data_IF_792474712004
#
_entry.id   IF_792474712004
#
_cell.length_a   1.000
_cell.length_b   1.000
_cell.length_c   1.000
_cell.angle_alpha   90.00
_cell.angle_beta   90.00
_cell.angle_gamma   90.00
#
_symmetry.space_group_name_H-M   'P 1'
#
loop_
_entity.id
_entity.type
_entity.pdbx_description
1 polymer ?
#
# COMPACT_ATOMS: atom_id res chain seq x y z
N UNK A 1 -12.98 -24.99 4.29
CA UNK A 1 -11.48 -25.36 4.55
C UNK A 1 -10.71 -24.54 5.90
N UNK A 2 -10.11 -24.81 6.31
CA UNK A 2 -9.50 -23.97 7.63
C UNK A 2 -8.83 -23.16 6.83
N UNK A 3 -9.06 -21.46 8.01
CA UNK A 3 -8.23 -20.55 7.32
C UNK A 3 -7.85 -19.53 8.14
N UNK A 4 -6.37 -19.16 7.95
CA UNK A 4 -5.91 -18.50 9.06
C UNK A 4 -5.75 -16.98 8.50
N UNK A 5 -6.24 -15.79 9.89
CA UNK A 5 -5.99 -14.65 9.67
C UNK A 5 -4.66 -14.26 10.31
N UNK A 6 -3.96 -13.29 9.16
CA UNK A 6 -2.82 -12.47 9.17
C UNK A 6 -3.10 -11.12 9.27
N UNK A 7 -2.61 -10.49 10.21
CA UNK A 7 -3.25 -8.91 10.95
C UNK A 7 -2.13 -7.92 10.23
N UNK A 8 -1.83 -7.55 8.84
CA UNK A 8 -0.62 -6.56 8.75
C UNK A 8 -1.06 -5.41 9.35
N UNK A 9 0.01 -4.79 10.20
CA UNK A 9 -0.24 -3.02 10.86
C UNK A 9 1.00 -2.09 10.30
N UNK A 10 0.48 -1.46 9.67
CA UNK A 10 1.55 -0.24 9.20
C UNK A 10 0.67 1.12 10.19
N UNK A 11 1.48 2.36 10.72
CA UNK A 11 0.87 2.75 11.06
C UNK A 11 -0.72 2.79 11.86
N UNK A 12 -1.29 4.00 11.18
CA UNK A 12 -2.75 3.42 12.35
C UNK A 12 -3.75 2.45 11.42
N UNK A 13 -3.00 1.66 10.40
CA UNK A 13 -4.00 0.83 9.50
C UNK A 13 -3.65 -0.49 10.10
N UNK A 14 -4.72 -1.32 10.15
CA UNK A 14 -4.86 -2.76 9.95
C UNK A 14 -5.52 -3.19 8.56
N UNK A 15 -4.76 -4.11 8.07
CA UNK A 15 -5.26 -5.28 7.21
C UNK A 15 -4.91 -6.60 7.66
N UNK A 16 -6.74 -6.99 7.06
CA UNK A 16 -6.64 -8.68 7.76
C UNK A 16 -6.59 -9.30 6.30
N UNK A 17 -5.83 -10.21 6.10
CA UNK A 17 -5.64 -11.09 4.97
C UNK A 17 -6.00 -12.52 5.52
N UNK A 18 -7.00 -13.19 5.05
CA UNK A 18 -6.99 -14.86 5.25
C UNK A 18 -6.40 -15.68 3.91
N UNK A 19 -5.77 -16.64 4.88
CA UNK A 19 -4.58 -17.58 4.26
C UNK A 19 -5.76 -18.84 4.05
N UNK A 20 -5.42 -19.55 3.21
CA UNK A 20 -6.44 -20.94 3.11
C UNK A 20 -4.87 -22.03 3.88
N UNK A 21 -5.40 -22.56 5.09
CA UNK A 21 -4.73 -23.22 5.76
C UNK A 21 -4.75 -24.83 5.86
N UNK A 22 -3.98 -25.90 5.84
CA UNK A 22 -4.50 -26.97 6.24
C UNK A 22 -4.32 -27.17 7.71
N UNK A 23 -5.27 -28.26 8.53
CA UNK A 23 -4.64 -29.00 10.09
C UNK A 23 -3.29 -29.15 10.46
N UNK A 24 -2.73 -29.13 9.56
CA UNK A 24 -0.80 -29.45 9.28
C UNK A 24 -0.55 -28.56 9.00
N UNK A 25 -0.90 -27.41 8.58
CA UNK A 25 0.16 -26.07 8.16
C UNK A 25 0.88 -25.59 8.62
N UNK A 26 1.99 -25.49 8.75
CA UNK A 26 3.21 -24.63 10.19
C UNK A 26 3.20 -23.14 9.53
N UNK A 27 3.30 -22.75 10.55
CA UNK A 27 3.61 -21.22 10.69
C UNK A 27 4.75 -20.53 9.09
N UNK A 28 5.80 -21.82 9.22
CA UNK A 28 6.40 -21.63 7.85
C UNK A 28 6.11 -22.17 6.81
N UNK A 29 5.47 -22.60 6.73
CA UNK A 29 4.52 -23.50 5.46
C UNK A 29 3.43 -21.75 5.19
N UNK A 30 2.80 -21.50 5.87
CA UNK A 30 1.90 -20.09 6.10
C UNK A 30 3.03 -19.07 5.28
N UNK A 31 3.85 -18.59 6.34
CA UNK A 31 5.00 -17.50 5.80
C UNK A 31 5.68 -17.97 4.05
N UNK A 32 5.60 -18.96 4.07
CA UNK A 32 6.10 -19.22 2.74
C UNK A 32 5.02 -19.15 1.33
N UNK A 33 3.92 -19.40 2.02
CA UNK A 33 2.70 -19.19 1.34
C UNK A 33 2.84 -17.56 1.21
N UNK A 34 2.68 -16.63 2.43
CA UNK A 34 2.21 -14.88 1.94
C UNK A 34 3.72 -14.71 1.34
N UNK A 35 4.95 -15.47 1.19
CA UNK A 35 6.20 -15.12 0.34
C UNK A 35 6.30 -16.11 -1.13
N UNK A 36 4.90 -16.33 -1.52
CA UNK A 36 5.36 -17.21 -2.62
C UNK A 36 5.89 -17.11 -3.75
N UNK A 37 6.17 -16.16 -3.86
CA UNK A 37 6.93 -15.28 -4.91
C UNK A 37 8.57 -14.78 -4.82
N UNK A 38 8.98 -14.98 -3.12
CA UNK A 38 10.66 -15.13 -2.69
C UNK A 38 10.08 -15.71 -1.50
N UNK A 39 10.43 -16.98 -1.23
CA UNK A 39 11.04 -17.66 -0.26
C UNK A 39 11.87 -17.18 0.59
N UNK A 40 12.56 -16.52 0.55
CA UNK A 40 14.12 -16.14 1.55
C UNK A 40 13.41 -15.46 1.84
N UNK A 41 12.04 -13.70 1.45
CA UNK A 41 11.58 -13.29 2.38
C UNK A 41 10.47 -13.52 3.90
N UNK A 42 10.90 -14.87 3.71
CA UNK A 42 10.09 -15.85 4.77
C UNK A 42 10.70 -15.69 6.12
N UNK A 43 12.00 -15.02 6.03
CA UNK A 43 12.90 -14.82 7.23
C UNK A 43 12.49 -13.23 7.82
N UNK A 44 12.23 -12.42 6.96
CA UNK A 44 12.10 -10.74 6.99
C UNK A 44 11.11 -10.56 8.01
N UNK A 45 10.19 -11.21 8.56
CA UNK A 45 8.89 -11.22 9.24
C UNK A 45 8.72 -12.37 10.61
N UNK A 46 8.06 -12.06 11.31
CA UNK A 46 7.59 -12.91 12.07
C UNK A 46 5.97 -12.97 12.76
N UNK A 47 5.46 -14.04 12.84
CA UNK A 47 4.14 -13.98 13.20
C UNK A 47 3.77 -13.81 14.90
N UNK A 48 3.08 -12.88 15.16
CA UNK A 48 2.94 -13.16 16.53
C UNK A 48 1.25 -13.44 17.03
N UNK A 49 1.40 -14.14 17.88
CA UNK A 49 -0.23 -14.82 18.31
C UNK A 49 -0.20 -14.85 20.17
N UNK A 50 -1.28 -13.78 20.06
CA UNK A 50 -1.63 -13.25 21.67
C UNK A 50 0.07 -12.84 22.13
N UNK A 51 0.64 -12.11 21.77
CA UNK A 51 1.11 -11.09 22.11
C UNK A 51 2.71 -11.80 22.19
N UNK A 52 2.58 -13.40 21.51
CA UNK A 52 3.69 -14.10 21.76
C UNK A 52 4.44 -14.38 20.36
N UNK A 53 5.47 -14.30 19.65
CA UNK A 53 6.10 -14.63 18.58
C UNK A 53 5.74 -16.15 18.48
N UNK A 54 5.43 -16.63 17.47
CA UNK A 54 5.39 -18.04 17.18
C UNK A 54 6.31 -18.66 16.16
N UNK A 55 6.20 -19.33 16.36
CA UNK A 55 7.57 -20.44 15.94
C UNK A 55 7.34 -21.16 14.70
N UNK A 56 8.32 -21.38 13.71
CA UNK A 56 8.46 -22.02 12.56
C UNK A 56 7.32 -23.37 12.24
N UNK A 57 8.25 -23.72 13.33
CA UNK A 57 7.55 -25.11 13.59
C UNK A 57 6.31 -25.22 14.25
N UNK A 58 5.80 -24.20 14.54
CA UNK A 58 4.49 -24.48 15.15
C UNK A 58 3.07 -24.39 14.21
N UNK A 59 2.20 -24.97 14.73
CA UNK A 59 1.13 -25.13 13.47
C UNK A 59 0.38 -23.97 13.69
N UNK A 60 -0.39 -23.77 12.62
CA UNK A 60 -1.64 -22.90 12.48
C UNK A 60 -2.76 -22.88 12.85
N UNK A 61 -3.19 -22.27 13.86
CA UNK A 61 -4.50 -22.31 14.07
C UNK A 61 -5.55 -21.15 13.48
N UNK A 62 -6.66 -22.10 12.99
CA UNK A 62 -7.25 -21.35 11.83
C UNK A 62 -7.91 -20.15 12.75
N UNK A 63 -8.35 -20.27 13.90
CA UNK A 63 -9.27 -19.76 14.99
C UNK A 63 -8.30 -18.52 14.94
N UNK A 64 -7.31 -18.90 15.19
CA UNK A 64 -6.56 -17.70 15.57
C UNK A 64 -6.10 -16.42 14.85
N UNK A 65 -5.87 -14.79 15.25
CA UNK A 65 -5.41 -14.14 14.61
C UNK A 65 -3.64 -13.65 14.42
N UNK A 66 -3.16 -13.63 13.83
CA UNK A 66 -1.54 -13.78 13.54
C UNK A 66 -0.96 -12.17 12.96
N UNK A 67 -0.18 -11.43 14.17
CA UNK A 67 -0.11 -9.99 13.65
C UNK A 67 1.53 -9.94 13.59
N UNK A 68 1.73 -9.77 11.39
CA UNK A 68 2.69 -9.41 10.94
C UNK A 68 3.47 -8.63 11.61
N UNK A 69 4.49 -8.77 11.88
CA UNK A 69 5.49 -7.74 12.50
C UNK A 69 7.16 -8.03 11.54
N UNK A 70 7.70 -7.25 10.51
CA UNK A 70 8.58 -6.95 10.08
C UNK A 70 9.78 -6.23 10.41
N UNK A 71 10.73 -7.79 10.20
CA UNK A 71 12.30 -7.51 11.15
C UNK A 71 12.45 -6.69 9.75
N UNK A 72 12.76 -7.04 8.67
CA UNK A 72 13.53 -6.47 7.35
C UNK A 72 14.63 -7.65 7.10
N UNK A 73 15.28 -7.43 5.95
CA UNK A 73 16.16 -7.86 5.22
C UNK A 73 18.07 -8.13 6.88
N UNK A 74 18.11 -9.30 7.46
CA UNK A 74 18.88 -9.28 8.46
C UNK A 74 19.79 -9.15 7.44
N UNK A 75 21.54 -8.21 7.65
CA UNK A 75 22.01 -7.49 7.05
C UNK A 75 23.43 -8.52 6.36
N UNK A 76 22.46 -9.15 5.72
CA UNK A 76 23.61 -10.23 4.42
C UNK A 76 23.29 -10.17 3.59
N UNK A 77 22.14 -9.34 3.29
CA UNK A 77 21.57 -9.82 1.58
C UNK A 77 21.47 -8.26 1.45
N UNK A 78 21.92 -6.95 1.56
CA UNK A 78 21.44 -6.04 1.22
C UNK A 78 22.43 -5.94 -0.17
N UNK A 79 23.25 -6.89 -0.97
CA UNK A 79 24.05 -5.92 -2.41
C UNK A 79 22.93 -7.45 -3.34
N UNK A 80 21.82 -8.10 -3.10
CA UNK A 80 21.16 -9.08 -4.12
C UNK A 80 19.84 -9.14 -4.68
N UNK A 81 19.36 -8.10 -3.96
CA UNK A 81 17.59 -7.74 -4.37
C UNK A 81 17.34 -6.52 -5.63
N UNK A 82 18.46 -6.23 -6.30
CA UNK A 82 18.55 -5.35 -7.22
C UNK A 82 18.70 -5.98 -9.21
N UNK A 83 19.01 -6.89 -8.96
CA UNK A 83 18.78 -7.94 -10.52
C UNK A 83 17.68 -8.78 -10.74
N UNK A 84 16.69 -8.88 -10.01
CA UNK A 84 15.72 -9.94 -10.60
C UNK A 84 14.24 -9.27 -10.89
N UNK A 85 13.79 -8.42 -10.75
CA UNK A 85 12.91 -7.98 -11.99
C UNK A 85 12.60 -7.53 -12.68
N UNK A 86 13.81 -7.92 -13.55
CA UNK A 86 13.39 -8.01 -15.62
C UNK A 86 12.85 -9.44 -15.72
N UNK A 87 11.85 -9.24 -15.85
CA UNK A 87 11.38 -10.48 -16.64
C UNK A 87 10.06 -11.01 -16.57
N UNK A 88 8.76 -10.58 -17.05
CA UNK A 88 7.55 -11.38 -16.94
C UNK A 88 6.36 -10.17 -17.23
N UNK A 89 6.36 -9.22 -18.15
CA UNK A 89 5.15 -8.93 -18.98
C UNK A 89 5.21 -8.89 -20.36
N UNK A 90 4.03 -10.35 -20.74
CA UNK A 90 3.94 -10.30 -22.20
C UNK A 90 2.39 -10.41 -21.94
N UNK A 91 2.00 -9.43 -22.58
CA UNK A 91 0.16 -9.42 -23.62
C UNK A 91 -0.71 -10.00 -23.11
N UNK A 92 -1.91 -10.34 -23.08
CA UNK A 92 -2.95 -9.59 -24.10
C UNK A 92 -4.28 -10.04 -22.98
N UNK A 93 -4.93 -8.65 -23.55
CA UNK A 93 -6.57 -8.96 -23.30
C UNK A 93 -7.41 -10.01 -22.60
N UNK A 94 -8.36 -9.13 -21.99
CA UNK A 94 -9.77 -8.71 -22.16
C UNK A 94 -10.52 -8.51 -21.12
N UNK A 95 -10.99 -7.73 -21.18
CA UNK A 95 -12.17 -7.66 -19.96
C UNK A 95 -13.23 -7.46 -20.85
N UNK A 96 -13.94 -8.97 -19.58
CA UNK A 96 -15.61 -7.53 -19.25
C UNK A 96 -15.88 -7.80 -18.12
N UNK A 97 -15.72 -7.18 -17.11
CA UNK A 97 -17.08 -6.83 -16.10
C UNK A 97 -17.86 -6.17 -16.72
N UNK A 98 -19.05 -7.53 -16.07
CA UNK A 98 -19.93 -6.76 -16.38
C UNK A 98 -20.82 -5.82 -15.40
N UNK A 99 -21.07 -4.53 -15.71
CA UNK A 99 -21.93 -3.17 -15.04
C UNK A 99 -23.08 -3.85 -14.58
N UNK A 100 -23.40 -3.46 -12.80
CA UNK A 100 -24.62 -3.74 -12.48
C UNK A 100 -25.39 -4.51 -12.35
N UNK A 101 -25.99 -5.48 -10.91
CA UNK A 101 -26.73 -5.38 -10.30
C UNK A 101 -26.48 -6.12 -8.85
N UNK A 102 -26.66 -5.61 -7.44
CA UNK A 102 -27.76 -5.11 -7.13
C UNK A 102 -27.55 -5.35 -5.28
N UNK A 103 -27.53 -3.65 -4.60
CA UNK A 103 -27.64 -3.66 -3.48
C UNK A 103 -29.07 -4.53 -2.74
N UNK A 104 -28.72 -4.99 -1.16
CA UNK A 104 -30.04 -4.89 -0.58
C UNK A 104 -29.52 -3.81 0.46
N UNK A 105 -30.44 -2.66 0.65
CA UNK A 105 -30.55 -1.57 1.52
C UNK A 105 -30.83 -2.24 3.19
N UNK A 106 -30.33 -1.20 3.66
CA UNK A 106 -29.87 -1.13 5.43
C UNK A 106 -31.17 -1.47 6.32
N UNK A 107 -31.02 -2.03 7.35
CA UNK A 107 -31.87 -1.18 8.88
C UNK A 107 -30.82 -1.98 10.13
N UNK A 108 -30.23 -0.88 10.53
CA UNK A 108 -30.02 -0.58 11.86
C UNK A 108 -29.02 0.22 12.59
N UNK A 109 -28.79 1.66 12.52
CA UNK A 109 -28.14 2.16 13.04
C UNK A 109 -29.46 2.62 14.66
N UNK A 110 -29.14 3.26 15.78
CA UNK A 110 -27.55 4.44 15.90
C UNK A 110 -26.80 4.41 16.92
N UNK A 111 -26.00 4.55 17.29
CA UNK A 111 -24.75 4.69 18.02
C UNK A 111 -24.53 6.26 17.68
N UNK A 112 -24.25 7.12 18.61
CA UNK A 112 -23.45 8.86 17.87
C UNK A 112 -22.06 8.70 18.67
N UNK A 113 -21.17 9.05 17.40
CA UNK A 113 -20.23 9.70 17.56
C UNK A 113 -20.20 10.49 15.92
N UNK A 114 -20.57 11.65 15.68
CA UNK A 114 -20.11 12.16 14.86
C UNK A 114 -18.68 12.72 14.53
N UNK A 115 -17.70 11.73 14.33
CA UNK A 115 -16.29 11.93 14.05
C UNK A 115 -16.82 13.00 12.78
N UNK A 116 -16.13 14.13 12.59
CA UNK A 116 -16.24 14.61 11.49
C UNK A 116 -15.17 14.28 10.56
N UNK A 117 -15.56 13.77 9.61
CA UNK A 117 -14.12 13.06 8.74
C UNK A 117 -13.32 14.03 8.43
N UNK A 118 -11.76 13.40 8.84
CA UNK A 118 -10.55 14.28 8.90
C UNK A 118 -10.72 15.10 7.63
N UNK A 119 -10.93 16.20 7.18
CA UNK A 119 -11.08 17.11 6.42
C UNK A 119 -9.64 17.04 5.25
N UNK A 120 -8.90 15.83 5.05
CA UNK A 120 -8.01 15.42 4.32
C UNK A 120 -7.68 16.32 2.97
N UNK A 121 -6.13 17.27 3.01
CA UNK A 121 -5.87 18.52 2.93
C UNK A 121 -6.46 18.03 1.56
N UNK A 122 -6.30 19.19 0.38
CA UNK A 122 -6.56 19.15 -0.97
C UNK A 122 -5.59 20.09 -1.41
N UNK A 123 -4.56 19.50 -2.06
CA UNK A 123 -4.16 20.59 -3.31
C UNK A 123 -4.11 20.60 -4.96
N UNK A 124 -4.14 21.78 -5.03
CA UNK A 124 -3.82 22.18 -6.72
C UNK A 124 -2.24 22.03 -6.73
N UNK A 125 -2.38 21.53 -7.96
CA UNK A 125 -1.06 21.41 -9.05
C UNK A 125 -1.07 22.97 -9.26
N UNK A 126 0.01 23.42 -9.06
CA UNK A 126 0.14 25.17 -9.27
C UNK A 126 1.41 25.07 -10.55
N UNK A 127 2.75 24.38 -10.42
CA UNK A 127 3.88 24.45 -10.95
C UNK A 127 3.88 23.30 -11.98
N UNK A 128 5.14 23.50 -12.69
CA UNK A 128 5.67 22.70 -13.90
C UNK A 128 5.28 23.03 -15.67
N UNK A 129 4.14 24.05 -15.47
CA UNK A 129 3.63 24.46 -16.86
C UNK A 129 4.54 24.62 -17.50
N UNK A 130 6.02 25.09 -17.92
CA UNK A 130 6.94 24.75 -18.36
C UNK A 130 7.37 23.90 -19.18
N UNK A 131 6.95 22.91 -18.29
CA UNK A 131 7.51 21.11 -18.58
C UNK A 131 6.39 20.30 -18.51
N UNK A 132 4.94 20.90 -18.60
CA UNK A 132 3.75 20.22 -18.75
C UNK A 132 3.98 19.11 -17.95
N UNK A 133 3.52 19.81 -16.57
CA UNK A 133 3.48 19.11 -15.53
C UNK A 133 4.41 19.23 -14.16
N UNK A 134 4.23 18.41 -13.16
CA UNK A 134 5.18 18.12 -12.15
C UNK A 134 5.26 16.78 -12.32
N UNK A 135 6.96 16.45 -12.09
CA UNK A 135 7.30 14.38 -12.35
C UNK A 135 6.72 13.96 -10.45
N UNK A 136 6.04 12.53 -10.91
CA UNK A 136 5.23 12.03 -10.08
C UNK A 136 5.79 10.96 -9.89
N UNK A 137 6.41 10.58 -8.81
CA UNK A 137 7.15 9.24 -8.14
C UNK A 137 6.53 8.39 -7.95
N UNK A 138 6.93 7.30 -7.80
CA UNK A 138 6.08 6.27 -7.21
C UNK A 138 6.75 5.76 -5.69
N UNK A 139 7.62 6.72 -4.91
CA UNK A 139 7.83 6.54 -3.56
C UNK A 139 8.98 7.64 -3.40
N UNK A 140 8.79 8.31 -1.93
CA UNK A 140 9.41 9.71 -1.32
C UNK A 140 10.75 9.69 -1.59
N UNK A 141 11.47 8.34 -2.21
CA UNK A 141 12.61 8.22 -2.42
C UNK A 141 13.12 8.87 -3.96
N UNK A 142 14.55 9.76 -3.60
CA UNK A 142 15.06 10.52 -5.08
C UNK A 142 15.74 9.54 -5.80
N UNK A 143 15.71 8.44 -5.90
CA UNK A 143 15.88 7.04 -6.23
C UNK A 143 14.69 6.55 -6.92
N UNK A 144 13.79 6.89 -6.66
CA UNK A 144 12.39 6.28 -7.42
C UNK A 144 12.08 6.67 -8.59
N UNK A 145 11.77 5.22 -9.67
CA UNK A 145 10.83 5.77 -10.61
C UNK A 145 10.24 6.67 -10.58
N UNK A 146 9.89 7.68 -11.94
CA UNK A 146 9.19 8.69 -12.63
C UNK A 146 7.75 7.64 -12.71
N UNK A 147 6.22 7.90 -12.24
CA UNK A 147 5.33 7.24 -12.77
C UNK A 147 4.57 8.29 -13.85
N UNK A 148 5.50 9.12 -14.49
CA UNK A 148 4.98 9.55 -15.20
C UNK A 148 4.79 11.45 -14.58
N UNK A 149 4.00 12.24 -14.85
CA UNK A 149 3.84 13.86 -14.97
C UNK A 149 2.14 14.01 -14.37
N UNK A 150 1.72 14.73 -13.42
CA UNK A 150 0.63 15.29 -13.17
C UNK A 150 0.86 16.59 -13.65
N UNK A 151 -0.80 16.89 -14.76
CA UNK A 151 -0.64 18.59 -15.09
C UNK A 151 -1.02 19.75 -14.10
N UNK A 152 -0.54 20.16 -14.78
CA UNK A 152 -0.78 21.86 -13.51
C UNK A 152 -2.95 21.90 -13.96
N UNK A 153 -2.85 22.39 -12.56
CA UNK A 153 -4.23 22.38 -12.53
C UNK A 153 -5.16 21.35 -11.88
N UNK A 154 -4.28 20.32 -12.03
CA UNK A 154 -4.51 19.14 -11.23
C UNK A 154 -5.10 18.95 -9.76
N UNK A 155 -6.40 18.60 -9.22
CA UNK A 155 -6.82 18.83 -7.88
C UNK A 155 -6.13 16.95 -7.63
N UNK A 156 -5.43 17.16 -6.19
CA UNK A 156 -4.80 16.19 -5.54
C UNK A 156 -4.98 16.30 -4.09
N UNK A 157 -5.53 15.16 -3.12
CA UNK A 157 -6.14 14.55 -2.06
C UNK A 157 -4.54 14.07 -1.27
N UNK A 158 -3.86 14.84 0.05
CA UNK A 158 -2.71 14.52 0.77
C UNK A 158 -3.13 13.49 1.51
N UNK A 159 -1.78 12.34 1.19
CA UNK A 159 -2.40 10.65 1.82
C UNK A 159 -1.16 10.85 3.00
N UNK A 160 0.16 11.47 1.90
CA UNK A 160 0.87 11.31 3.49
C UNK A 160 2.22 13.11 2.90
N UNK A 161 2.34 13.71 4.15
CA UNK A 161 3.56 14.85 3.38
C UNK A 161 4.60 14.83 4.60
N UNK A 162 5.93 14.50 3.76
CA UNK A 162 7.16 14.30 4.34
C UNK A 162 8.10 15.21 3.98
N UNK A 163 8.02 15.64 4.24
CA UNK A 163 9.55 17.50 4.39
C UNK A 163 8.64 18.15 3.35
N UNK A 164 9.55 18.06 1.64
CA UNK A 164 9.14 18.91 0.87
C UNK A 164 8.36 17.82 -0.11
N UNK A 165 8.19 16.84 0.14
CA UNK A 165 7.64 15.80 -0.55
C UNK A 165 5.77 14.86 0.12
N UNK A 166 4.82 15.61 -0.97
CA UNK A 166 3.59 14.89 -0.93
C UNK A 166 2.93 14.05 -1.82
N UNK A 167 2.92 12.55 -1.02
CA UNK A 167 2.10 11.46 -1.46
C UNK A 167 0.80 11.84 -1.40
N UNK A 168 0.27 11.76 -2.38
CA UNK A 168 -1.02 12.26 -3.12
C UNK A 168 -1.77 11.15 -3.77
N UNK A 169 -3.18 11.33 -4.01
CA UNK A 169 -3.86 10.45 -4.83
C UNK A 169 -4.49 11.64 -5.68
N UNK A 170 -4.44 11.06 -7.46
CA UNK A 170 -5.12 12.32 -8.26
C UNK A 170 -6.67 12.27 -7.75
N UNK A 171 -7.64 13.00 -7.79
CA UNK A 171 -9.09 13.25 -7.86
C UNK A 171 -9.18 13.99 -9.00
N UNK A 172 -8.91 14.62 -9.76
CA UNK A 172 -8.96 15.74 -10.92
C UNK A 172 -7.76 16.14 -11.54
N UNK A 173 -7.94 15.73 -12.82
CA UNK A 173 -7.05 16.02 -13.66
C UNK A 173 -6.13 14.90 -14.33
N UNK A 174 -5.20 14.91 -15.19
CA UNK A 174 -4.26 14.46 -16.19
C UNK A 174 -2.93 13.86 -15.32
N UNK A 175 -2.98 12.81 -15.16
CA UNK A 175 -1.92 12.20 -14.32
C UNK A 175 -1.65 10.75 -14.06
N UNK A 176 -0.91 10.27 -13.19
CA UNK A 176 -0.86 9.32 -12.14
C UNK A 176 -1.86 9.22 -11.02
N UNK A 177 -2.82 8.19 -10.95
CA UNK A 177 -3.85 8.04 -9.92
C UNK A 177 -3.13 8.30 -8.48
N UNK A 178 -1.98 7.72 -7.80
CA UNK A 178 -1.10 8.30 -7.01
C UNK A 178 0.16 8.61 -7.52
N UNK A 179 1.02 9.13 -6.01
CA UNK A 179 2.49 8.86 -6.30
C UNK A 179 2.59 10.10 -5.49
N UNK A 180 4.19 10.52 -5.50
CA UNK A 180 4.79 11.66 -4.50
C UNK A 180 5.40 12.48 -5.83
N UNK A 181 5.06 13.72 -5.19
CA UNK A 181 5.29 15.24 -5.80
C UNK A 181 5.84 15.44 -4.97
N UNK A 182 6.95 16.95 -5.32
CA UNK A 182 7.48 17.67 -5.16
C UNK A 182 6.60 18.74 -4.63
N UNK A 183 6.25 19.22 -3.14
CA UNK A 183 5.51 20.66 -3.04
C UNK A 183 5.92 21.76 -3.36
N UNK A 184 7.61 21.89 -2.97
CA UNK A 184 8.38 23.56 -3.36
C UNK A 184 9.65 22.46 -4.47
N UNK A 185 10.20 23.58 -5.27
CA UNK A 185 11.89 22.99 -5.89
C UNK A 185 12.11 24.48 -6.26
N UNK A 186 13.73 24.75 -5.71
CA UNK A 186 14.41 25.38 -6.05
C UNK A 186 13.43 27.23 -5.33
N UNK A 187 12.55 26.88 -4.55
CA UNK A 187 12.04 28.17 -3.97
C UNK A 187 10.96 28.25 -4.35
N UNK A 188 10.01 27.61 -5.85
CA UNK A 188 8.96 27.74 -6.38
C UNK A 188 8.16 26.95 -5.57
N UNK A 189 6.73 27.02 -4.98
CA UNK A 189 5.56 26.22 -5.17
C UNK A 189 5.23 25.76 -6.35
N UNK A 190 5.17 24.46 -6.24
CA UNK A 190 4.71 23.89 -7.53
C UNK A 190 3.13 22.92 -6.86
N UNK A 191 2.64 22.68 -5.85
CA UNK A 191 1.83 22.41 -5.38
C UNK A 191 1.54 23.25 -4.04
N UNK A 192 -0.11 24.33 -4.51
CA UNK A 192 -0.66 25.04 -3.64
C UNK A 192 -2.14 24.31 -3.12
N UNK A 193 -2.00 24.39 -1.57
CA UNK A 193 -3.05 24.04 -0.25
C UNK A 193 -4.36 24.55 -0.73
N UNK A 194 -5.47 24.09 -1.21
CA UNK A 194 -6.45 25.02 -1.49
C UNK A 194 -7.29 24.10 -0.08
N UNK A 195 -7.92 23.15 0.81
CA UNK A 195 -8.60 22.99 1.82
C UNK A 195 -7.91 22.94 3.51
#
# INVERSE_FOLDING_TARGET
MPRATVSFKHEEQEWNHEFEVDAATTVLDLKRKMTSSAPEHAAWFELCRDGSTVKNSDLVDPLAIYIFHYLGPSGSDQDNLEQQVAGLTGEDHDDPFPSAREEPRPLSAPVAAAIAEPAVPRWRITGGSDKGGIIVRQSESLKSADLGRVSTGAIVEEIAKVGDRLCYRLEEGTGPAKGWVSIRVSGKELAEKIS
#
